data_IF_477193411922
#
_entry.id   IF_477193411922
#
_cell.length_a   1.000
_cell.length_b   1.000
_cell.length_c   1.000
_cell.angle_alpha   90.00
_cell.angle_beta   90.00
_cell.angle_gamma   90.00
#
_symmetry.space_group_name_H-M   'P 1'
#
loop_
_entity.id
_entity.type
_entity.pdbx_description
1 polymer ?
#
# COMPACT_ATOMS: atom_id res chain seq x y z
N UNK A 1 -9.08 31.65 -0.04
CA UNK A 1 -7.71 32.16 -0.82
C UNK A 1 -7.16 30.66 -0.80
N UNK A 2 -6.40 30.26 -1.36
CA UNK A 2 -5.05 29.27 -1.00
C UNK A 2 -4.01 29.83 -0.91
N UNK A 3 -3.95 28.74 -0.14
CA UNK A 3 -2.77 29.08 0.88
C UNK A 3 -2.09 28.36 0.75
N UNK A 4 -1.03 28.48 -0.24
CA UNK A 4 0.13 27.90 -1.18
C UNK A 4 1.04 27.88 -0.20
N UNK A 5 1.51 27.17 0.81
CA UNK A 5 2.17 27.55 2.16
C UNK A 5 3.50 26.76 1.78
N UNK A 6 3.37 26.26 0.47
CA UNK A 6 4.51 25.36 -0.46
C UNK A 6 4.48 25.11 -1.75
N UNK A 7 5.90 25.63 -2.43
CA UNK A 7 5.38 24.67 -3.54
C UNK A 7 6.94 24.60 -3.96
N UNK A 8 7.24 24.13 -5.61
CA UNK A 8 8.38 23.26 -5.55
C UNK A 8 8.76 22.59 -7.15
N UNK A 9 9.51 22.02 -7.58
CA UNK A 9 9.66 21.20 -9.08
C UNK A 9 8.97 19.70 -9.24
N UNK A 10 8.14 19.22 -9.93
CA UNK A 10 8.00 17.71 -10.04
C UNK A 10 9.25 17.62 -10.58
N UNK A 11 9.41 16.04 -10.11
CA UNK A 11 10.72 15.55 -10.59
C UNK A 11 10.71 14.95 -12.39
N UNK A 12 9.58 15.27 -13.34
CA UNK A 12 9.28 14.64 -14.53
C UNK A 12 9.81 13.27 -14.96
N UNK A 13 10.22 12.49 -14.21
CA UNK A 13 10.79 10.86 -14.41
C UNK A 13 12.35 11.29 -14.23
N UNK A 14 12.60 12.35 -13.79
CA UNK A 14 14.74 12.20 -13.81
C UNK A 14 15.24 11.45 -13.10
N UNK A 15 15.05 10.78 -11.89
CA UNK A 15 15.83 10.15 -10.86
C UNK A 15 15.16 8.79 -10.80
N UNK A 16 16.58 7.92 -11.73
CA UNK A 16 16.56 6.68 -11.30
C UNK A 16 17.59 6.49 -10.55
N UNK A 17 16.70 5.89 -9.29
CA UNK A 17 17.76 5.67 -7.79
C UNK A 17 17.71 3.84 -7.94
N UNK A 18 18.65 3.83 -7.14
CA UNK A 18 19.26 2.19 -7.87
C UNK A 18 18.58 1.47 -6.68
N UNK A 19 17.18 1.61 -6.18
CA UNK A 19 16.39 0.78 -5.05
C UNK A 19 15.13 0.52 -5.36
N UNK A 20 14.74 -0.05 -6.75
CA UNK A 20 14.11 -0.03 -7.66
C UNK A 20 13.04 -1.05 -6.86
N UNK A 21 13.61 -1.77 -6.43
CA UNK A 21 12.71 -2.65 -6.08
C UNK A 21 11.31 -2.96 -4.29
N UNK A 22 11.60 -2.06 -3.80
CA UNK A 22 10.89 -2.20 -2.40
C UNK A 22 10.18 -1.32 -2.52
N UNK A 23 9.91 -0.06 -2.93
CA UNK A 23 8.98 0.74 -2.65
C UNK A 23 7.78 0.79 -3.86
N UNK A 24 7.41 0.19 -4.92
CA UNK A 24 6.34 0.09 -5.76
C UNK A 24 6.83 0.96 -6.79
N UNK A 25 6.20 1.03 -7.52
CA UNK A 25 6.02 2.10 -9.56
C UNK A 25 6.68 3.42 -8.52
N UNK A 26 7.56 4.22 -9.16
CA UNK A 26 8.16 5.56 -9.58
C UNK A 26 7.18 6.67 -9.86
N UNK A 27 6.61 7.23 -8.70
CA UNK A 27 5.52 8.03 -8.88
C UNK A 27 6.10 9.10 -9.94
N UNK A 28 5.52 10.04 -10.94
CA UNK A 28 5.42 10.51 -12.08
C UNK A 28 5.73 12.12 -11.59
N UNK A 29 4.54 12.66 -10.18
CA UNK A 29 4.21 13.87 -9.46
C UNK A 29 5.30 13.61 -8.58
N UNK A 30 6.23 13.11 -8.23
CA UNK A 30 6.75 13.28 -7.23
C UNK A 30 7.44 14.97 -6.85
N UNK A 31 7.99 15.38 -5.59
CA UNK A 31 8.80 16.34 -6.08
C UNK A 31 10.55 16.33 -5.95
N UNK A 32 11.04 16.62 -6.38
CA UNK A 32 12.18 17.23 -6.57
C UNK A 32 12.93 17.83 -5.62
N UNK A 33 12.27 18.91 -5.36
CA UNK A 33 12.54 20.13 -4.42
C UNK A 33 11.27 20.43 -3.91
N UNK A 34 11.60 20.88 -2.85
CA UNK A 34 10.50 21.86 -2.33
C UNK A 34 10.71 23.28 -1.79
N UNK A 35 10.59 24.24 -1.89
CA UNK A 35 10.41 25.89 -1.76
C UNK A 35 9.56 25.92 -0.57
N UNK A 36 9.79 26.41 1.32
CA UNK A 36 8.83 26.60 1.85
C UNK A 36 9.49 28.35 1.77
N UNK A 37 8.68 29.12 2.00
CA UNK A 37 8.67 30.59 1.99
C UNK A 37 8.91 31.64 3.17
N UNK A 38 9.28 30.88 4.00
CA UNK A 38 9.75 31.20 5.87
C UNK A 38 10.85 30.16 5.96
N UNK A 39 12.02 30.52 6.15
CA UNK A 39 13.14 29.59 7.56
C UNK A 39 12.82 29.51 8.56
N UNK A 40 12.64 28.96 9.33
CA UNK A 40 12.74 28.06 10.50
C UNK A 40 11.63 27.04 11.28
N UNK A 41 11.99 25.98 11.65
CA UNK A 41 11.74 25.18 12.27
C UNK A 41 11.03 25.43 13.73
N UNK A 42 10.68 26.60 13.93
CA UNK A 42 9.65 27.06 14.75
C UNK A 42 8.12 27.34 13.64
N UNK A 43 8.05 27.38 13.05
CA UNK A 43 6.80 27.36 12.25
C UNK A 43 6.95 25.48 11.57
N UNK A 44 6.63 25.06 12.77
CA UNK A 44 6.68 23.56 12.42
C UNK A 44 5.36 23.12 11.99
N UNK A 45 4.47 23.99 11.47
CA UNK A 45 3.41 23.59 10.25
C UNK A 45 4.05 23.57 8.90
N UNK A 46 4.62 24.50 7.87
CA UNK A 46 5.09 24.63 6.92
C UNK A 46 6.46 23.82 6.40
N UNK A 47 7.31 22.91 7.65
CA UNK A 47 8.21 21.98 7.20
C UNK A 47 8.09 20.86 7.44
N UNK A 48 7.22 20.52 8.25
CA UNK A 48 6.23 19.36 8.66
C UNK A 48 5.41 18.86 7.14
N UNK A 49 4.99 20.04 6.55
CA UNK A 49 4.19 19.50 5.63
C UNK A 49 4.76 19.36 4.42
N UNK A 50 6.09 20.12 4.08
CA UNK A 50 6.40 19.84 2.83
C UNK A 50 7.53 18.49 3.15
N UNK A 51 7.76 18.09 4.73
CA UNK A 51 8.58 16.56 4.67
C UNK A 51 7.04 15.63 4.25
N UNK A 52 5.83 15.60 4.51
CA UNK A 52 4.90 15.36 4.36
C UNK A 52 4.82 15.29 2.58
N UNK A 53 5.08 16.26 1.92
CA UNK A 53 4.53 16.51 0.57
C UNK A 53 6.07 15.76 -0.36
N UNK A 54 6.80 15.66 0.36
CA UNK A 54 8.62 15.00 -0.38
C UNK A 54 8.47 13.18 0.26
N UNK A 55 7.90 13.04 1.18
CA UNK A 55 7.94 11.90 1.51
C UNK A 55 7.36 10.89 0.19
N UNK A 56 8.57 9.66 0.01
CA UNK A 56 7.80 8.78 -1.21
C UNK A 56 6.20 7.45 -1.03
N UNK A 57 6.41 7.83 0.85
CA UNK A 57 4.94 6.81 1.18
C UNK A 57 3.58 7.66 0.84
N UNK A 58 2.67 7.21 0.27
CA UNK A 58 1.76 7.65 -0.36
C UNK A 58 0.70 8.14 1.26
N UNK A 59 0.57 8.64 1.49
CA UNK A 59 -0.20 9.08 2.65
C UNK A 59 -1.64 10.23 2.33
N UNK A 60 -2.58 10.23 3.26
CA UNK A 60 -3.56 11.26 3.74
C UNK A 60 -3.93 11.30 4.78
N UNK A 61 -4.77 12.39 4.93
CA UNK A 61 -5.34 12.80 6.44
C UNK A 61 -7.13 12.98 5.88
N UNK A 62 -7.94 12.30 6.91
CA UNK A 62 -9.10 12.48 6.97
C UNK A 62 -9.39 13.25 8.00
N UNK A 63 -10.56 13.69 8.40
CA UNK A 63 -11.14 15.19 9.29
C UNK A 63 -12.30 14.11 9.79
N UNK A 64 -12.30 13.47 11.32
CA UNK A 64 -13.61 12.99 11.40
C UNK A 64 -15.25 13.52 12.00
N UNK A 65 -14.72 14.90 11.96
CA UNK A 65 -15.50 16.28 12.22
C UNK A 65 -16.31 16.47 11.38
N UNK A 66 -15.71 15.96 9.94
CA UNK A 66 -16.90 16.37 9.04
C UNK A 66 -17.49 15.04 8.59
N UNK A 67 -18.71 14.82 8.48
CA UNK A 67 -19.68 14.24 7.88
C UNK A 67 -18.98 13.12 6.59
N UNK A 68 -18.85 11.69 7.24
CA UNK A 68 -18.50 11.09 6.23
C UNK A 68 -17.14 10.87 6.27
N UNK A 69 -16.11 11.57 7.23
CA UNK A 69 -15.00 11.64 7.59
C UNK A 69 -13.77 11.35 5.88
N UNK A 70 -14.13 12.67 5.45
CA UNK A 70 -13.76 13.05 4.22
C UNK A 70 -12.15 12.97 4.36
N UNK A 71 -11.63 12.88 2.97
CA UNK A 71 -9.89 13.13 2.72
C UNK A 71 -10.06 14.41 2.48
N UNK A 72 -8.86 15.13 3.80
CA UNK A 72 -8.37 16.83 3.89
C UNK A 72 -7.34 16.95 3.02
N UNK A 73 -6.10 15.91 3.54
CA UNK A 73 -4.92 16.03 3.03
C UNK A 73 -4.80 15.00 2.08
N UNK A 74 -4.02 14.55 0.85
CA UNK A 74 -3.49 13.37 -0.05
C UNK A 74 -2.00 14.56 -0.56
N UNK A 75 -0.82 13.43 -0.17
CA UNK A 75 0.40 13.87 -1.12
C UNK A 75 0.35 12.83 -1.98
N UNK A 76 1.42 13.56 -3.05
CA UNK A 76 1.46 13.46 -4.65
C UNK A 76 2.18 11.78 -4.55
N UNK A 77 2.31 11.31 -3.79
CA UNK A 77 2.97 9.65 -3.60
C UNK A 77 1.40 8.66 -3.33
N UNK A 78 0.64 9.59 -3.04
CA UNK A 78 -0.90 9.26 -2.42
C UNK A 78 -1.78 8.82 -4.47
N UNK A 79 -1.82 9.69 -5.12
CA UNK A 79 -2.06 10.13 -6.16
C UNK A 79 -1.22 9.62 -7.38
N UNK A 80 0.13 9.61 -7.57
CA UNK A 80 0.59 8.57 -8.43
C UNK A 80 0.13 7.15 -7.59
N UNK A 81 0.44 6.57 -6.62
CA UNK A 81 -0.21 5.02 -6.45
C UNK A 81 -1.96 4.86 -6.94
N UNK A 82 -2.97 5.71 -6.82
CA UNK A 82 -3.92 5.75 -6.97
C UNK A 82 -4.71 6.12 -8.24
N UNK A 83 -3.64 6.83 -8.89
CA UNK A 83 -4.07 7.36 -10.58
C UNK A 83 -5.55 8.44 -10.01
N UNK A 84 -5.57 9.03 -9.04
CA UNK A 84 -6.42 9.62 -8.94
C UNK A 84 -5.99 11.21 -8.57
N UNK A 85 -6.77 12.28 -9.12
CA UNK A 85 -6.30 13.46 -9.49
C UNK A 85 -6.77 14.14 -8.10
N UNK A 86 -6.23 15.22 -7.39
CA UNK A 86 -6.70 15.85 -6.15
C UNK A 86 -7.40 15.99 -5.52
N UNK A 87 -8.25 16.65 -6.57
CA UNK A 87 -9.85 17.28 -7.27
C UNK A 87 -10.97 15.98 -7.26
N UNK A 88 -10.63 14.84 -7.42
CA UNK A 88 -11.53 13.78 -7.07
C UNK A 88 -11.24 12.96 -5.66
N UNK A 89 -10.40 13.15 -5.20
CA UNK A 89 -10.35 12.64 -3.66
C UNK A 89 -10.96 13.78 -2.57
N UNK A 90 -10.31 15.03 -2.31
CA UNK A 90 -10.69 15.96 -1.31
C UNK A 90 -12.03 15.57 -0.99
N UNK A 91 -12.48 15.68 -0.34
CA UNK A 91 -14.11 15.81 0.10
C UNK A 91 -14.73 14.23 0.27
N UNK A 92 -14.39 13.25 0.15
CA UNK A 92 -14.70 12.12 0.03
C UNK A 92 -14.26 11.12 0.79
N UNK A 93 -14.80 9.92 1.68
CA UNK A 93 -14.31 8.93 2.32
C UNK A 93 -13.42 7.71 1.15
N UNK A 94 -11.74 7.44 1.61
CA UNK A 94 -11.05 6.43 1.51
C UNK A 94 -11.77 5.19 0.67
N UNK A 95 -13.32 5.48 0.96
CA UNK A 95 -13.94 3.59 0.77
C UNK A 95 -13.62 3.53 -0.99
N UNK A 96 -13.81 4.86 -1.51
CA UNK A 96 -13.74 4.59 -3.33
C UNK A 96 -12.77 4.01 -4.02
N UNK A 97 -11.67 3.75 -3.17
CA UNK A 97 -10.74 2.56 -3.30
C UNK A 97 -11.13 1.13 -3.46
N UNK A 98 -12.40 0.59 -2.43
CA UNK A 98 -12.77 -0.81 -2.44
C UNK A 98 -13.50 -0.90 -3.67
N UNK A 99 -13.52 -2.37 -4.18
CA UNK A 99 -14.48 -2.89 -5.08
C UNK A 99 -14.69 -4.44 -4.89
N UNK A 100 -15.06 -5.16 -5.92
CA UNK A 100 -15.84 -5.97 -5.78
C UNK A 100 -15.33 -7.35 -5.19
N UNK A 101 -14.45 -7.40 -5.04
CA UNK A 101 -13.27 -8.55 -4.56
C UNK A 101 -12.47 -7.85 -3.22
N UNK A 102 -12.97 -6.74 -2.88
CA UNK A 102 -12.13 -6.60 -1.50
C UNK A 102 -13.14 -7.12 -0.21
N UNK A 103 -12.44 -7.78 0.67
CA UNK A 103 -12.70 -8.87 1.73
C UNK A 103 -13.80 -7.37 2.47
N UNK A 104 -15.11 -8.01 2.76
CA UNK A 104 -15.84 -7.54 3.81
C UNK A 104 -15.45 -7.61 5.39
N UNK A 105 -14.54 -8.71 5.38
CA UNK A 105 -14.22 -8.64 6.73
C UNK A 105 -12.94 -7.67 7.25
N UNK A 106 -12.09 -7.43 6.37
CA UNK A 106 -10.81 -6.23 6.42
C UNK A 106 -11.80 -4.84 6.30
N UNK A 107 -12.47 -4.70 5.27
CA UNK A 107 -13.53 -3.71 5.61
C UNK A 107 -14.22 -3.37 6.98
N UNK A 108 -14.54 -4.62 7.62
CA UNK A 108 -15.58 -4.15 8.78
C UNK A 108 -14.54 -3.83 9.84
N UNK A 109 -12.98 -4.42 10.08
CA UNK A 109 -11.71 -4.64 11.09
C UNK A 109 -12.02 -2.75 10.37
N UNK A 110 -11.37 -2.21 9.15
CA UNK A 110 -11.45 -1.00 9.16
C UNK A 110 -12.17 0.07 9.86
N UNK A 111 -13.35 -0.27 9.56
CA UNK A 111 -14.40 0.30 10.12
C UNK A 111 -14.89 0.30 11.77
N UNK A 112 -14.30 -0.41 12.46
CA UNK A 112 -14.35 -1.19 13.95
C UNK A 112 -13.27 -0.40 14.29
N UNK A 113 -11.82 -0.44 13.73
CA UNK A 113 -10.31 0.57 14.21
C UNK A 113 -11.19 1.99 14.23
N UNK A 114 -11.39 2.64 13.11
CA UNK A 114 -11.70 4.00 12.95
C UNK A 114 -13.19 4.70 14.34
N UNK A 115 -13.89 3.71 14.47
CA UNK A 115 -15.07 3.88 15.42
C UNK A 115 -14.54 3.38 16.59
N UNK A 116 -13.44 2.76 17.17
CA UNK A 116 -13.31 2.62 18.88
C UNK A 116 -11.72 3.38 18.77
N UNK A 117 -11.26 3.84 17.69
CA UNK A 117 -10.22 5.39 17.45
C UNK A 117 -8.61 4.67 18.12
N UNK A 118 -8.74 3.28 17.58
CA UNK A 118 -7.41 2.19 17.18
C UNK A 118 -7.06 2.78 16.82
N UNK A 119 -5.62 2.54 16.29
CA UNK A 119 -4.26 2.51 15.37
C UNK A 119 -4.48 0.56 14.43
N UNK A 120 -4.60 1.05 13.12
CA UNK A 120 -4.95 -0.72 12.85
C UNK A 120 -3.69 -0.48 11.41
N UNK A 121 -3.60 -1.74 11.37
CA UNK A 121 -2.33 -2.10 9.96
C UNK A 121 -2.96 -3.20 9.48
N UNK A 122 -3.47 -3.60 8.12
CA UNK A 122 -4.21 -4.50 7.52
C UNK A 122 -3.49 -4.48 6.24
N UNK A 123 -3.52 -5.43 5.33
CA UNK A 123 -3.62 -5.68 4.10
C UNK A 123 -4.81 -5.88 3.19
N UNK A 124 -5.34 -5.34 2.34
CA UNK A 124 -6.29 -4.96 1.92
C UNK A 124 -6.47 -4.98 -0.11
N UNK A 125 -7.70 -5.87 -0.24
CA UNK A 125 -7.28 -5.33 -1.78
C UNK A 125 -8.19 -3.75 -2.31
N UNK A 126 -7.34 -3.12 -3.04
CA UNK A 126 -7.92 -1.85 -3.70
C UNK A 126 -7.45 -2.18 -4.84
N UNK A 127 -8.62 -0.80 -5.44
CA UNK A 127 -8.79 -0.54 -6.91
C UNK A 127 -8.11 1.12 -7.06
N UNK A 128 -7.59 1.45 -8.33
CA UNK A 128 -6.85 2.27 -9.08
C UNK A 128 -8.16 3.30 -9.69
N UNK A 129 -7.81 4.05 -10.15
CA UNK A 129 -8.66 4.87 -11.21
C UNK A 129 -9.27 4.36 -12.30
N UNK A 130 -7.82 3.73 -12.98
CA UNK A 130 -8.01 2.68 -13.97
C UNK A 130 -8.65 1.79 -14.22
N UNK A 131 -8.97 1.03 -12.78
CA UNK A 131 -9.80 -0.20 -12.29
C UNK A 131 -8.85 -1.24 -12.24
N UNK A 132 -7.22 -0.63 -12.41
CA UNK A 132 -6.28 -1.64 -11.69
C UNK A 132 -6.43 -2.32 -9.96
N UNK A 133 -6.47 -3.35 -10.07
CA UNK A 133 -6.87 -4.03 -8.55
C UNK A 133 -4.95 -3.97 -8.39
N UNK A 134 -4.79 -3.74 -6.88
CA UNK A 134 -3.43 -3.91 -6.25
C UNK A 134 -4.00 -4.27 -4.39
N UNK A 135 -2.68 -4.71 -4.30
CA UNK A 135 -2.77 -4.81 -2.72
C UNK A 135 -2.09 -3.76 -1.96
N UNK A 136 -3.08 -3.66 -1.52
CA UNK A 136 -2.47 -1.92 -0.31
C UNK A 136 -2.62 -2.38 1.03
N UNK A 137 -1.58 -2.52 1.54
CA UNK A 137 -0.97 -2.60 2.54
C UNK A 137 -1.12 -0.92 3.61
N UNK A 138 -2.12 -1.09 4.38
CA UNK A 138 -2.75 0.66 4.82
C UNK A 138 -2.63 0.33 5.79
N UNK A 139 -1.91 1.61 6.81
CA UNK A 139 -2.23 1.93 8.16
C UNK A 139 -2.67 3.42 8.78
N UNK A 140 -3.86 2.55 9.41
CA UNK A 140 -4.59 4.32 10.02
C UNK A 140 -4.43 4.48 11.67
N UNK A 141 -3.99 5.40 11.94
CA UNK A 141 -3.69 5.70 13.06
C UNK A 141 -4.60 7.15 13.69
N UNK A 142 -5.23 7.55 15.17
CA UNK A 142 -5.69 8.65 15.41
C UNK A 142 -4.65 9.35 15.27
N UNK A 143 -5.27 11.01 15.06
CA UNK A 143 -4.28 12.26 15.71
C UNK A 143 -5.22 12.85 16.60
N UNK A 144 -4.56 12.77 17.84
CA UNK A 144 -5.22 13.87 19.19
C UNK A 144 -4.60 15.14 19.21
N UNK A 145 -5.27 15.98 19.55
CA UNK A 145 -4.89 17.71 20.24
C UNK A 145 -4.27 17.72 21.52
N UNK A 146 -4.14 18.88 21.75
CA UNK A 146 -3.59 18.91 23.52
C UNK A 146 -4.58 18.56 23.90
N UNK A 147 -5.70 18.40 23.65
CA UNK A 147 -6.80 18.02 25.25
C UNK A 147 -7.73 16.97 24.80
N UNK A 148 -6.76 15.83 24.08
CA UNK A 148 -6.98 14.76 23.79
C UNK A 148 -8.56 14.63 22.70
N UNK A 149 -8.81 15.35 22.15
CA UNK A 149 -10.03 15.85 20.96
C UNK A 149 -9.22 15.23 19.73
N UNK A 150 -10.14 14.34 19.02
CA UNK A 150 -9.60 13.78 18.20
C UNK A 150 -9.80 14.89 17.13
N UNK A 151 -8.73 15.10 16.22
CA UNK A 151 -8.65 16.08 14.93
C UNK A 151 -8.61 15.23 13.91
N UNK A 152 -7.99 14.49 13.64
CA UNK A 152 -7.75 13.08 12.35
C UNK A 152 -7.12 11.97 12.23
N UNK A 153 -7.95 11.81 11.11
CA UNK A 153 -6.79 10.08 11.17
C UNK A 153 -6.25 10.48 9.82
N UNK A 154 -4.91 10.19 10.60
CA UNK A 154 -3.65 9.61 9.38
C UNK A 154 -3.54 8.34 8.99
N UNK A 155 -3.12 8.62 7.67
CA UNK A 155 -3.09 6.94 7.02
C UNK A 155 -1.95 6.80 6.23
N UNK A 156 -1.10 5.73 6.05
CA UNK A 156 -0.35 5.44 5.16
C UNK A 156 -0.96 4.28 4.31
N UNK A 157 0.03 4.30 2.85
CA UNK A 157 -0.58 3.18 2.16
C UNK A 157 0.78 2.53 1.28
N UNK A 158 0.79 1.39 0.99
CA UNK A 158 1.76 0.73 0.44
C UNK A 158 1.44 -0.78 -0.85
N UNK A 159 2.01 -0.53 -1.67
CA UNK A 159 1.34 -1.78 -2.49
C UNK A 159 2.37 -2.68 -2.48
N UNK A 160 2.05 -3.65 -1.58
CA UNK A 160 2.91 -5.16 -1.77
C UNK A 160 2.02 -6.07 -2.55
N UNK A 161 1.88 -5.74 -3.57
CA UNK A 161 0.95 -6.74 -5.13
C UNK A 161 2.14 -7.52 -5.02
N UNK A 162 3.36 -6.52 -5.58
CA UNK A 162 4.65 -7.51 -6.55
C UNK A 162 5.49 -8.18 -4.86
N UNK A 163 5.28 -8.08 -4.04
CA UNK A 163 5.74 -9.01 -2.79
C UNK A 163 4.77 -10.17 -2.83
N UNK A 164 3.55 -9.77 -3.21
CA UNK A 164 2.78 -11.00 -2.75
C UNK A 164 3.23 -12.05 -3.50
N UNK A 165 3.05 -11.58 -5.21
CA UNK A 165 2.91 -12.39 -6.28
C UNK A 165 4.14 -12.94 -6.20
N UNK A 166 5.18 -12.65 -5.72
CA UNK A 166 6.49 -13.34 -5.87
C UNK A 166 6.92 -14.23 -4.47
N UNK A 167 6.09 -14.39 -3.34
CA UNK A 167 5.65 -14.91 -2.54
C UNK A 167 4.71 -16.34 -2.64
N UNK A 168 3.64 -16.02 -3.36
CA UNK A 168 2.68 -17.17 -4.09
C UNK A 168 3.31 -17.80 -5.08
N UNK A 169 4.33 -17.35 -5.63
CA UNK A 169 5.08 -18.04 -6.98
C UNK A 169 6.18 -19.05 -6.27
N UNK A 170 6.59 -18.62 -5.35
CA UNK A 170 7.80 -19.57 -4.25
C UNK A 170 6.86 -20.88 -3.95
N UNK A 171 5.92 -20.36 -3.08
CA UNK A 171 4.95 -21.48 -2.61
C UNK A 171 4.54 -22.32 -3.37
N UNK A 172 4.49 -22.13 -4.59
CA UNK A 172 3.71 -22.50 -5.75
C UNK A 172 5.01 -23.38 -6.04
N UNK A 173 5.85 -22.80 -6.36
CA UNK A 173 7.13 -24.15 -6.73
C UNK A 173 7.56 -24.85 -5.88
N UNK A 174 7.73 -24.63 -4.47
CA UNK A 174 7.88 -25.45 -3.50
C UNK A 174 7.08 -26.52 -3.41
N UNK A 175 5.81 -26.34 -3.80
CA UNK A 175 4.92 -27.00 -3.39
C UNK A 175 4.55 -28.09 -4.70
N UNK A 176 5.37 -27.81 -6.06
CA UNK A 176 5.52 -28.67 -6.96
C UNK A 176 7.00 -29.14 -7.14
N UNK A 177 7.59 -28.84 -6.40
CA UNK A 177 8.88 -29.64 -6.23
C UNK A 177 8.98 -30.80 -5.36
N UNK A 178 8.21 -30.45 -3.96
CA UNK A 178 7.13 -31.56 -3.21
C UNK A 178 6.52 -32.79 -4.21
N UNK A 179 6.23 -32.17 -4.38
CA UNK A 179 5.07 -33.54 -5.49
C UNK A 179 5.76 -34.49 -6.48
N UNK A 180 6.78 -33.34 -7.44
CA UNK A 180 8.17 -34.16 -8.30
C UNK A 180 8.90 -34.71 -7.56
N UNK A 181 9.30 -34.61 -6.37
CA UNK A 181 10.56 -35.71 -5.66
C UNK A 181 9.48 -36.83 -4.94
N UNK A 182 8.18 -36.63 -4.55
CA UNK A 182 7.11 -38.19 -4.14
C UNK A 182 6.69 -38.70 -5.27
N UNK A 183 6.93 -38.44 -6.56
CA UNK A 183 6.30 -38.85 -7.37
C UNK A 183 7.28 -39.63 -8.15
N UNK A 184 8.62 -39.14 -8.08
CA UNK A 184 10.14 -39.67 -8.75
C UNK A 184 10.53 -40.79 -7.71
N UNK A 185 9.99 -40.65 -6.68
CA UNK A 185 10.75 -41.33 -5.42
C UNK A 185 9.57 -42.88 -5.66
N UNK A 186 8.21 -42.44 -5.76
CA UNK A 186 7.19 -43.97 -5.99
C UNK A 186 7.07 -44.36 -7.09
N UNK A 187 7.77 -43.85 -7.85
CA UNK A 187 8.18 -44.57 -9.40
C UNK A 187 9.43 -45.44 -9.54
N UNK A 188 10.61 -44.71 -8.68
CA UNK A 188 11.45 -45.76 -8.33
C UNK A 188 11.28 -47.19 -8.12
N UNK A 189 10.46 -46.77 -6.43
CA UNK A 189 10.24 -48.29 -6.30
C UNK A 189 9.04 -48.79 -6.75
N UNK A 190 8.15 -48.32 -7.43
CA UNK A 190 7.45 -49.33 -8.48
C UNK A 190 8.46 -50.48 -9.14
N UNK A 191 9.45 -49.77 -10.01
CA UNK A 191 10.25 -50.33 -10.78
C UNK A 191 10.87 -50.84 -10.40
N UNK A 192 11.47 -51.30 -8.72
CA UNK A 192 12.50 -51.96 -8.24
C UNK A 192 11.58 -53.51 -7.96
N UNK A 193 10.28 -52.95 -7.40
CA UNK A 193 9.57 -54.28 -7.30
C UNK A 193 9.36 -54.94 -8.58
N UNK A 194 8.98 -54.55 -9.76
CA UNK A 194 8.65 -55.20 -11.15
C UNK A 194 9.98 -55.69 -11.64
N UNK A 195 11.13 -55.25 -11.35
CA UNK A 195 12.29 -56.02 -11.32
C UNK A 195 12.50 -57.00 -11.12
N UNK A 196 12.71 -56.86 -9.58
CA UNK A 196 12.21 -58.21 -8.74
C UNK A 196 11.30 -59.61 -8.96
N UNK A 197 10.15 -59.12 -9.58
CA UNK A 197 9.09 -60.02 -9.89
C UNK A 197 9.56 -60.51 -11.10
N UNK A 198 9.85 -59.82 -12.27
CA UNK A 198 10.41 -60.40 -13.21
C UNK A 198 11.81 -61.24 -13.00
N UNK A 199 12.64 -60.73 -12.76
CA UNK A 199 13.78 -61.82 -12.49
C UNK A 199 13.70 -62.72 -11.51
N UNK A 200 12.58 -63.11 -10.61
CA UNK A 200 12.11 -64.31 -10.59
C UNK A 200 11.56 -65.13 -11.11
N UNK A 201 10.91 -65.35 -12.55
CA UNK A 201 10.53 -65.70 -12.87
C UNK A 201 11.64 -66.33 -14.34
N UNK A 202 12.44 -66.37 -14.12
CA UNK A 202 13.67 -66.84 -14.66
C UNK A 202 13.94 -68.39 -13.74
#
# INVERSE_FOLDING_TARGET
MQDERASGQPADGEMESPNESLMGRVGKRHWKQSVIDHDGLDDRGGVFFAALEMTRMPMILTDPRQDDNPVVFANNAFLDLTGYELGEILGRNCRFLQGAETDDEAITALRHAVAEREAIAIEILNYRRDGSAFWNAVFIGPVYGQDQELLYFFASQLDVTARREAQQQTAQSQKMEAIGQLTAGLAHDFNNILQIIDGSLE
#
